data_IF_819772267621
#
_entry.id   IF_819772267621
#
_cell.length_a   1.000
_cell.length_b   1.000
_cell.length_c   1.000
_cell.angle_alpha   90.00
_cell.angle_beta   90.00
_cell.angle_gamma   90.00
#
_symmetry.space_group_name_H-M   'P 1'
#
loop_
_entity.id
_entity.type
_entity.pdbx_description
1 polymer ?
#
# COMPACT_ATOMS: atom_id res chain seq x y z
N UNK A 1 -32.21 67.57 -27.91
CA UNK A 1 -31.87 66.81 -29.48
C UNK A 1 -31.32 65.50 -29.00
N UNK A 2 -32.21 64.43 -28.38
CA UNK A 2 -31.36 62.59 -28.10
C UNK A 2 -30.58 62.24 -29.64
N UNK A 3 -30.05 61.32 -29.51
CA UNK A 3 -30.00 60.27 -28.40
C UNK A 3 -28.85 59.68 -28.16
N UNK A 4 -28.14 58.81 -27.20
CA UNK A 4 -27.64 58.05 -26.74
C UNK A 4 -27.69 56.17 -27.60
N UNK A 5 -26.81 55.94 -27.68
CA UNK A 5 -26.35 54.77 -28.82
C UNK A 5 -25.05 54.21 -29.28
N UNK A 6 -24.06 53.19 -29.37
CA UNK A 6 -24.71 51.50 -28.46
C UNK A 6 -23.52 51.05 -28.24
N UNK A 7 -24.14 50.33 -27.06
CA UNK A 7 -22.64 49.03 -26.75
C UNK A 7 -22.74 48.20 -27.66
N UNK A 8 -21.05 47.90 -28.39
CA UNK A 8 -20.95 46.95 -29.47
C UNK A 8 -21.08 45.46 -29.17
N UNK A 9 -21.81 45.44 -28.13
CA UNK A 9 -22.44 43.97 -28.14
C UNK A 9 -23.43 43.68 -28.98
N UNK A 10 -23.86 43.82 -30.04
CA UNK A 10 -24.60 43.75 -31.38
C UNK A 10 -24.46 43.23 -32.53
N UNK A 11 -22.88 42.26 -32.41
CA UNK A 11 -23.18 41.53 -33.07
C UNK A 11 -23.26 40.07 -32.82
N UNK A 12 -24.17 38.91 -33.08
CA UNK A 12 -24.49 37.35 -32.66
C UNK A 12 -23.98 36.64 -33.24
N UNK A 13 -22.43 37.30 -34.48
CA UNK A 13 -21.77 35.77 -34.94
C UNK A 13 -20.63 35.78 -34.49
N UNK A 14 -20.10 36.08 -33.57
CA UNK A 14 -18.74 35.99 -33.26
C UNK A 14 -18.80 35.57 -31.71
N UNK A 15 -19.80 35.26 -30.96
CA UNK A 15 -19.62 34.84 -29.25
C UNK A 15 -19.32 33.42 -29.45
N UNK A 16 -18.99 32.23 -30.57
CA UNK A 16 -18.55 31.44 -31.02
C UNK A 16 -17.50 31.12 -30.90
N UNK A 17 -16.28 31.92 -30.99
CA UNK A 17 -15.35 32.00 -31.69
C UNK A 17 -14.07 31.98 -30.05
N UNK A 18 -15.26 32.99 -29.23
CA UNK A 18 -14.20 33.17 -28.20
C UNK A 18 -14.44 32.06 -27.39
N UNK A 19 -15.34 31.04 -27.40
CA UNK A 19 -15.41 29.77 -26.30
C UNK A 19 -14.57 28.36 -26.88
N UNK A 20 -13.86 28.82 -27.81
CA UNK A 20 -13.05 27.58 -28.39
C UNK A 20 -11.70 27.45 -28.00
N UNK A 21 -11.39 28.39 -27.64
CA UNK A 21 -9.91 28.86 -27.27
C UNK A 21 -9.26 28.77 -25.46
N UNK A 22 -10.48 28.20 -24.60
CA UNK A 22 -10.07 27.58 -22.89
C UNK A 22 -9.28 26.70 -22.71
N UNK A 23 -8.16 26.29 -23.61
CA UNK A 23 -7.02 25.33 -23.52
C UNK A 23 -6.45 25.65 -22.38
N UNK A 24 -7.07 25.55 -21.29
CA UNK A 24 -6.54 25.36 -19.68
C UNK A 24 -6.28 24.04 -19.85
N UNK A 25 -4.80 23.87 -19.91
CA UNK A 25 -4.08 22.85 -19.28
C UNK A 25 -4.63 22.45 -17.97
N UNK A 26 -5.16 21.30 -17.91
CA UNK A 26 -5.98 20.88 -16.57
C UNK A 26 -4.88 19.94 -16.19
N UNK A 27 -3.95 20.03 -15.71
CA UNK A 27 -3.02 19.02 -15.39
C UNK A 27 -4.10 17.63 -14.13
N UNK A 28 -4.43 16.98 -14.48
CA UNK A 28 -4.93 16.07 -13.86
C UNK A 28 -4.92 15.61 -12.47
N UNK A 29 -5.82 15.75 -11.69
CA UNK A 29 -5.63 16.27 -9.99
C UNK A 29 -4.35 14.78 -9.43
N UNK A 30 -4.28 13.87 -10.14
CA UNK A 30 -3.23 13.18 -9.97
C UNK A 30 -2.00 13.03 -9.87
N UNK A 31 -1.49 14.38 -10.75
CA UNK A 31 -0.44 14.33 -10.65
C UNK A 31 0.33 15.50 -9.87
N UNK A 32 -0.28 16.62 -9.01
CA UNK A 32 -0.63 17.07 -7.58
C UNK A 32 -0.05 16.30 -6.75
N UNK A 33 -0.89 15.15 -6.45
CA UNK A 33 -0.46 14.47 -5.20
C UNK A 33 0.58 13.55 -5.59
N UNK A 34 1.16 13.12 -6.65
CA UNK A 34 2.46 12.93 -6.83
C UNK A 34 3.39 13.54 -6.47
N UNK A 35 3.18 15.17 -6.88
CA UNK A 35 4.53 15.88 -6.88
C UNK A 35 4.47 16.71 -5.21
N UNK A 36 3.12 16.65 -4.54
CA UNK A 36 2.76 16.27 -3.10
C UNK A 36 3.58 15.69 -2.19
N UNK A 37 3.33 13.85 -3.06
CA UNK A 37 4.51 13.25 -2.16
C UNK A 37 6.21 13.19 -2.29
N UNK A 38 6.23 14.66 -3.26
CA UNK A 38 7.96 14.62 -3.09
C UNK A 38 8.41 15.42 -2.22
N UNK A 39 7.21 16.37 -1.76
CA UNK A 39 7.48 17.28 -0.91
C UNK A 39 7.85 17.00 0.61
N UNK A 40 7.64 16.01 1.11
CA UNK A 40 8.59 14.69 2.63
C UNK A 40 10.08 15.15 1.74
N UNK A 41 10.41 14.94 0.43
CA UNK A 41 11.84 14.98 0.11
C UNK A 41 12.61 16.71 0.24
N UNK A 42 11.91 17.66 0.13
CA UNK A 42 12.02 19.21 0.91
C UNK A 42 13.12 19.24 2.51
N UNK A 43 12.50 18.33 3.14
CA UNK A 43 12.89 18.02 5.14
C UNK A 43 13.77 16.67 5.01
N UNK A 44 15.09 16.87 4.74
CA UNK A 44 15.93 15.83 4.94
C UNK A 44 15.87 15.49 6.39
N UNK A 45 15.58 16.46 7.44
CA UNK A 45 15.11 15.54 8.93
C UNK A 45 13.99 14.54 8.72
N UNK A 46 12.78 15.15 8.24
CA UNK A 46 11.98 14.55 8.17
C UNK A 46 12.10 12.72 7.29
N UNK A 47 12.79 13.23 5.85
CA UNK A 47 12.83 11.72 5.20
C UNK A 47 14.22 11.05 5.66
N UNK A 48 14.81 11.73 6.59
CA UNK A 48 16.04 10.41 7.42
C UNK A 48 15.32 9.81 8.69
N UNK A 49 14.00 10.42 9.40
CA UNK A 49 13.48 10.17 10.05
C UNK A 49 11.85 8.74 9.47
N UNK A 50 12.05 9.10 8.36
CA UNK A 50 10.99 8.02 7.65
C UNK A 50 11.90 6.88 7.12
N UNK A 51 13.36 7.06 6.90
CA UNK A 51 13.98 6.05 5.89
C UNK A 51 14.59 5.53 7.44
N UNK A 52 14.68 6.01 8.54
CA UNK A 52 14.96 5.21 10.17
C UNK A 52 13.57 4.26 10.36
N UNK A 53 12.43 4.88 10.30
CA UNK A 53 11.21 4.06 10.78
C UNK A 53 11.18 2.81 9.87
N UNK A 54 11.37 3.49 8.52
CA UNK A 54 11.26 2.12 7.62
C UNK A 54 12.21 1.18 8.13
N UNK A 55 13.38 1.22 8.17
CA UNK A 55 14.29 0.52 8.32
C UNK A 55 14.02 -0.13 9.74
N UNK A 56 13.31 0.30 10.54
CA UNK A 56 13.45 -0.42 12.29
C UNK A 56 12.62 -1.54 11.86
N UNK A 57 11.34 -1.15 10.42
CA UNK A 57 10.38 -2.00 10.40
C UNK A 57 10.70 -3.48 9.82
N UNK A 58 11.97 -3.19 8.86
CA UNK A 58 12.29 -4.20 8.11
C UNK A 58 13.11 -5.01 8.56
N UNK A 59 13.83 -4.24 9.80
CA UNK A 59 14.57 -5.16 10.72
C UNK A 59 13.78 -6.14 11.95
N UNK A 60 13.20 -5.38 12.06
CA UNK A 60 11.96 -6.08 12.88
C UNK A 60 11.25 -7.64 12.24
N UNK A 61 11.04 -7.21 10.78
CA UNK A 61 10.20 -7.96 10.29
C UNK A 61 11.79 -9.22 9.86
N UNK A 62 12.48 -9.17 9.40
CA UNK A 62 13.70 -10.01 9.53
C UNK A 62 14.08 -10.77 10.89
N UNK A 63 13.97 -9.93 12.21
CA UNK A 63 14.28 -10.99 13.00
C UNK A 63 13.22 -11.55 13.42
N UNK A 64 12.04 -11.27 13.15
CA UNK A 64 10.69 -12.41 12.94
C UNK A 64 10.79 -13.64 12.24
N UNK A 65 11.17 -13.28 11.04
CA UNK A 65 11.78 -14.32 10.22
C UNK A 65 13.28 -15.24 10.64
N UNK A 66 13.94 -14.44 11.57
CA UNK A 66 15.10 -15.47 12.05
C UNK A 66 14.87 -16.08 13.32
N UNK A 67 13.83 -15.09 14.25
CA UNK A 67 13.13 -16.11 15.31
C UNK A 67 12.76 -17.44 15.13
N UNK A 68 11.69 -17.52 13.68
CA UNK A 68 11.46 -18.96 13.60
C UNK A 68 12.26 -19.44 12.79
N UNK A 69 13.43 -19.32 12.19
CA UNK A 69 14.95 -20.24 12.04
C UNK A 69 14.68 -21.08 13.28
N UNK A 70 15.35 -20.12 14.23
CA UNK A 70 15.29 -21.00 15.67
C UNK A 70 14.29 -21.82 16.25
N UNK A 71 13.14 -21.19 16.20
CA UNK A 71 12.10 -21.84 16.82
C UNK A 71 11.81 -23.25 15.57
N UNK A 72 12.45 -23.44 14.41
CA UNK A 72 12.33 -24.83 13.22
C UNK A 72 13.74 -25.61 13.62
N UNK A 73 14.94 -24.60 14.58
CA UNK A 73 16.08 -25.27 14.53
C UNK A 73 17.07 -25.25 12.85
N UNK A 74 16.74 -24.37 12.29
CA UNK A 74 17.20 -24.34 10.93
C UNK A 74 18.47 -23.48 11.34
N UNK A 75 19.42 -24.04 10.96
CA UNK A 75 21.08 -23.54 10.85
C UNK A 75 21.40 -22.81 9.87
N UNK A 76 20.80 -21.55 10.11
CA UNK A 76 20.98 -20.25 8.83
C UNK A 76 21.28 -19.23 8.95
N UNK A 77 22.57 -18.33 8.20
CA UNK A 77 23.18 -17.50 8.60
C UNK A 77 21.92 -16.20 8.45
N UNK A 78 21.95 -14.98 9.60
CA UNK A 78 21.32 -14.26 9.14
C UNK A 78 20.77 -13.46 8.15
N UNK A 79 21.39 -13.17 7.42
CA UNK A 79 21.52 -12.93 5.83
C UNK A 79 20.45 -13.79 5.05
N UNK A 80 20.43 -15.24 5.61
CA UNK A 80 18.80 -15.88 4.73
C UNK A 80 17.76 -15.09 5.33
N UNK A 81 17.50 -14.77 6.36
CA UNK A 81 16.00 -13.92 6.96
C UNK A 81 15.57 -13.17 5.95
N UNK A 82 16.79 -11.82 5.50
CA UNK A 82 16.72 -11.05 4.81
C UNK A 82 16.16 -11.15 3.35
N UNK A 83 16.95 -12.77 2.34
CA UNK A 83 16.35 -13.12 1.42
C UNK A 83 15.21 -13.93 1.56
N UNK A 84 14.77 -14.34 2.36
CA UNK A 84 13.44 -14.99 2.62
C UNK A 84 12.71 -14.01 2.24
N UNK A 85 12.58 -13.09 3.11
CA UNK A 85 11.49 -11.87 3.45
C UNK A 85 11.59 -11.00 1.99
N UNK A 86 12.48 -10.94 1.35
CA UNK A 86 12.37 -10.19 -0.26
C UNK A 86 11.62 -10.91 -0.77
N UNK A 87 12.35 -12.06 -1.01
CA UNK A 87 11.33 -13.16 -1.54
C UNK A 87 9.90 -13.33 -1.44
N UNK A 88 9.47 -12.87 0.10
CA UNK A 88 8.00 -13.10 0.19
C UNK A 88 7.19 -11.76 -0.38
N UNK A 89 8.06 -10.76 -0.16
CA UNK A 89 7.54 -9.92 -0.37
C UNK A 89 6.85 -9.70 -1.90
N UNK A 90 7.86 -9.96 -2.27
CA UNK A 90 7.56 -10.15 -4.26
C UNK A 90 6.78 -11.46 -4.21
N UNK A 91 6.37 -12.11 -3.71
CA UNK A 91 5.60 -13.01 -3.73
C UNK A 91 4.13 -12.62 -3.05
N UNK A 92 4.06 -12.27 -2.37
CA UNK A 92 2.58 -11.05 -1.70
C UNK A 92 2.68 -9.98 -2.63
N UNK A 93 3.70 -9.32 -3.02
CA UNK A 93 2.76 -8.61 -4.42
C UNK A 93 2.09 -8.69 -5.33
N UNK A 94 2.05 -9.90 -5.70
CA UNK A 94 0.90 -10.38 -6.41
C UNK A 94 -0.33 -10.78 -5.75
N UNK A 95 -1.60 -9.51 -5.86
CA UNK A 95 -2.80 -10.02 -5.55
C UNK A 95 -3.88 -11.09 -6.04
N UNK A 96 -3.26 -12.54 -5.78
CA UNK A 96 -3.62 -13.76 -6.32
C UNK A 96 -4.99 -14.29 -5.07
N UNK A 97 -4.82 -13.73 -4.07
CA UNK A 97 -5.76 -14.50 -3.39
C UNK A 97 -6.45 -13.59 -1.84
N UNK A 98 -7.76 -14.05 -1.21
CA UNK A 98 -7.62 -13.21 0.14
C UNK A 98 -6.67 -14.02 1.32
N UNK A 99 -5.71 -12.43 1.96
CA UNK A 99 -4.68 -13.21 3.05
C UNK A 99 -3.81 -13.87 2.20
N UNK A 100 -3.26 -13.56 1.16
CA UNK A 100 -2.11 -14.39 0.85
C UNK A 100 -1.79 -15.44 0.75
N UNK A 101 -2.81 -16.22 0.70
CA UNK A 101 -2.92 -17.89 1.06
C UNK A 101 -2.21 -18.62 -0.40
N UNK A 102 -0.98 -19.53 -0.40
CA UNK A 102 -0.17 -20.07 -1.67
C UNK A 102 0.54 -19.23 -2.14
N UNK A 103 0.57 -18.03 -2.06
CA UNK A 103 1.62 -16.89 -2.72
C UNK A 103 2.98 -16.90 -1.45
N UNK A 104 1.88 -16.73 -0.12
CA UNK A 104 3.34 -16.87 1.01
C UNK A 104 3.88 -18.00 1.16
N UNK A 105 3.41 -18.99 1.01
CA UNK A 105 3.81 -20.47 1.38
C UNK A 105 4.81 -20.71 0.30
N UNK A 106 4.67 -20.58 -1.40
CA UNK A 106 5.40 -20.72 -1.79
C UNK A 106 6.72 -19.69 -1.98
N UNK A 107 6.49 -18.70 -1.87
CA UNK A 107 7.59 -17.85 -1.59
C UNK A 107 8.72 -18.11 -0.41
N UNK A 108 8.24 -18.70 0.98
CA UNK A 108 9.02 -19.23 1.80
C UNK A 108 9.64 -20.34 1.62
N UNK A 109 8.95 -21.86 0.50
CA UNK A 109 9.73 -22.67 0.28
C UNK A 109 10.71 -22.49 -0.64
N UNK A 110 10.45 -21.34 -1.56
CA UNK A 110 11.37 -20.74 -3.02
C UNK A 110 12.16 -20.26 -1.86
N UNK A 111 12.50 -19.16 -0.91
CA UNK A 111 13.18 -18.59 -0.40
C UNK A 111 14.05 -19.57 0.64
N UNK A 112 13.50 -20.54 1.23
CA UNK A 112 14.42 -21.40 2.16
C UNK A 112 15.18 -22.39 1.35
N UNK A 113 14.29 -22.75 0.11
CA UNK A 113 15.01 -23.65 -0.55
C UNK A 113 16.33 -23.45 -1.07
N UNK A 114 16.57 -21.96 -1.31
CA UNK A 114 17.68 -21.54 -1.60
C UNK A 114 18.87 -21.77 -0.57
N UNK A 115 18.80 -22.04 0.16
CA UNK A 115 19.60 -22.63 1.90
C UNK A 115 19.72 -24.15 2.25
N UNK A 116 18.95 -24.98 0.73
CA UNK A 116 18.87 -26.31 1.27
C UNK A 116 17.73 -26.61 2.22
N UNK A 117 16.92 -26.20 2.66
CA UNK A 117 15.82 -26.58 3.68
C UNK A 117 15.01 -27.89 2.37
N UNK A 118 14.60 -28.36 2.82
CA UNK A 118 13.62 -29.55 1.89
C UNK A 118 12.57 -29.10 2.31
N UNK A 119 11.48 -28.89 1.03
CA UNK A 119 10.49 -28.47 0.77
C UNK A 119 9.36 -29.45 1.72
N UNK A 120 8.93 -30.01 2.90
CA UNK A 120 8.29 -30.13 3.55
C UNK A 120 8.16 -29.28 4.70
N UNK A 121 9.59 -28.96 5.01
CA UNK A 121 9.74 -28.60 6.19
C UNK A 121 9.61 -27.00 5.79
N UNK A 122 10.36 -26.66 4.96
CA UNK A 122 10.03 -24.97 4.05
C UNK A 122 8.46 -24.97 4.35
N UNK A 123 7.64 -26.38 3.96
CA UNK A 123 6.05 -25.50 3.78
C UNK A 123 5.56 -25.38 5.55
N UNK A 124 5.76 -26.42 6.58
CA UNK A 124 5.54 -26.54 7.49
C UNK A 124 6.43 -25.11 8.09
N UNK A 125 7.12 -24.14 8.37
CA UNK A 125 7.94 -23.42 8.39
C UNK A 125 6.93 -22.49 7.40
N UNK A 126 6.27 -22.23 6.62
CA UNK A 126 5.95 -21.41 6.09
C UNK A 126 4.32 -21.45 6.60
N UNK A 127 3.48 -22.26 7.03
CA UNK A 127 2.30 -22.31 7.70
C UNK A 127 2.20 -21.88 8.84
N UNK A 128 3.36 -22.28 10.22
CA UNK A 128 3.75 -21.70 10.97
C UNK A 128 3.48 -20.16 11.10
N UNK A 129 4.64 -19.67 10.18
CA UNK A 129 4.93 -17.87 9.97
C UNK A 129 3.66 -17.15 9.67
N UNK A 130 2.93 -18.35 8.25
CA UNK A 130 2.11 -17.39 7.70
C UNK A 130 0.69 -17.31 8.81
N UNK A 131 0.05 -18.17 9.27
CA UNK A 131 -0.54 -17.56 10.56
C UNK A 131 -0.14 -17.39 11.64
N UNK A 132 0.67 -17.38 12.37
CA UNK A 132 1.25 -16.57 13.58
C UNK A 132 0.97 -14.85 12.96
N UNK A 133 1.73 -14.89 11.67
CA UNK A 133 1.56 -13.43 10.80
C UNK A 133 -0.17 -12.75 11.10
N UNK A 134 -0.41 -13.87 10.29
CA UNK A 134 -2.22 -13.16 10.29
C UNK A 134 -2.66 -13.25 11.67
N UNK A 135 -3.15 -14.01 12.30
CA UNK A 135 -3.15 -13.70 14.12
C UNK A 135 -2.77 -12.04 14.64
N UNK A 136 -1.43 -11.92 14.69
CA UNK A 136 -0.69 -10.85 15.32
C UNK A 136 -2.00 -9.75 14.66
N UNK A 137 -1.96 -9.76 13.00
CA UNK A 137 -2.28 -8.86 12.19
C UNK A 137 -4.03 -8.62 12.90
N UNK A 138 -4.65 -9.24 13.04
CA UNK A 138 -5.81 -9.46 13.42
C UNK A 138 -6.05 -9.12 14.61
N UNK A 139 -5.74 -9.77 15.70
CA UNK A 139 -5.04 -9.36 17.14
C UNK A 139 -5.03 -7.91 17.18
N UNK A 140 -3.89 -7.42 16.66
CA UNK A 140 -3.93 -5.74 16.52
C UNK A 140 -4.73 -5.03 16.12
N UNK A 141 -5.79 -5.60 14.76
CA UNK A 141 -6.46 -4.97 14.55
C UNK A 141 -7.76 -4.70 14.95
N UNK A 142 -8.70 -5.83 15.57
CA UNK A 142 -9.55 -5.75 16.22
C UNK A 142 -9.16 -4.58 17.29
N UNK A 143 -8.02 -5.73 17.74
CA UNK A 143 -7.94 -4.39 19.29
C UNK A 143 -7.71 -2.76 19.43
N UNK A 144 -7.43 -2.93 17.98
CA UNK A 144 -7.88 -0.96 17.50
C UNK A 144 -8.74 -0.28 17.01
N UNK A 145 -9.28 -1.32 16.63
CA UNK A 145 -11.44 -0.80 15.93
C UNK A 145 -12.03 -0.33 17.07
N UNK A 146 -11.97 -0.14 18.22
CA UNK A 146 -12.84 0.66 18.81
C UNK A 146 -12.26 1.92 19.30
N UNK A 147 -10.85 2.28 19.00
CA UNK A 147 -10.21 3.47 18.99
C UNK A 147 -10.37 4.23 17.74
N UNK A 148 -10.61 3.81 16.67
CA UNK A 148 -10.70 4.65 15.25
C UNK A 148 -12.29 4.84 15.07
N UNK A 149 -12.59 6.16 14.59
CA UNK A 149 -13.97 6.79 14.20
C UNK A 149 -14.82 6.26 13.44
N UNK A 150 -14.42 5.02 12.85
CA UNK A 150 -14.71 4.30 11.95
C UNK A 150 -16.12 3.48 12.22
N UNK A 151 -17.21 3.75 12.24
CA UNK A 151 -18.35 3.38 13.21
C UNK A 151 -18.82 2.27 12.52
N UNK A 152 -18.30 1.04 12.63
CA UNK A 152 -19.69 -0.13 12.14
C UNK A 152 -20.85 -0.09 11.81
N UNK A 153 -21.64 1.06 12.69
CA UNK A 153 -22.81 0.79 12.31
C UNK A 153 -22.82 2.17 10.63
N UNK A 154 -21.68 2.67 10.11
CA UNK A 154 -21.31 3.28 8.76
C UNK A 154 -21.28 2.57 7.72
N UNK A 155 -20.68 1.33 7.88
CA UNK A 155 -20.38 0.37 7.38
C UNK A 155 -21.50 -0.68 6.41
N UNK A 156 -21.97 -0.97 7.84
CA UNK A 156 -23.18 -1.63 8.16
C UNK A 156 -24.47 -0.84 7.13
N UNK A 157 -24.61 0.33 7.12
CA UNK A 157 -25.51 1.49 6.46
C UNK A 157 -25.38 1.68 4.88
N UNK A 158 -23.83 1.21 4.55
CA UNK A 158 -23.18 1.51 3.18
C UNK A 158 -23.73 0.07 2.13
N UNK A 159 -23.50 -0.98 3.24
CA UNK A 159 -23.73 -2.54 2.43
C UNK A 159 -25.02 -2.88 2.30
N UNK A 160 -25.66 -1.85 2.96
CA UNK A 160 -27.32 -2.29 2.86
C UNK A 160 -28.22 -1.28 1.77
N UNK A 161 -27.27 0.13 1.25
CA UNK A 161 -27.76 0.69 0.38
C UNK A 161 -27.57 -0.02 -0.91
N UNK A 162 -26.11 -0.84 -1.05
CA UNK A 162 -25.75 -1.33 -2.75
C UNK A 162 -26.57 -2.53 -3.01
N UNK A 163 -27.26 -3.35 -1.84
CA UNK A 163 -28.22 -4.24 -2.03
C UNK A 163 -29.39 -4.22 -2.53
N UNK A 164 -29.87 -2.82 -2.51
CA UNK A 164 -31.37 -2.34 -2.89
C UNK A 164 -31.38 -1.51 -4.04
#
# INVERSE_FOLDING_TARGET
>A
MLPLGGDPAADGKDRSAYSLFRNQRRFPRHFHHFIDGFQVITDVKRLLYLLFLSAAVWIVDAAVIYSMFLAFSFDLPIVAAFVVMVILIAGIAIPTAPGFIGNWHYACILGLGLFGIAKPEAFSFALVYHFLSMLVVIILGVSFLPFNKFSISDLTGQMNKEIK
#
